data_IF_478698718585
#
_entry.id   IF_478698718585
#
_cell.length_a   1.000
_cell.length_b   1.000
_cell.length_c   1.000
_cell.angle_alpha   90.00
_cell.angle_beta   90.00
_cell.angle_gamma   90.00
#
_symmetry.space_group_name_H-M   'P 1'
#
loop_
_entity.id
_entity.type
_entity.pdbx_description
1 polymer ?
#
# COMPACT_ATOMS: atom_id res chain seq x y z
N UNK A 1 0.58 -24.34 -36.39
CA UNK A 1 1.73 -25.56 -35.52
C UNK A 1 2.75 -24.35 -36.28
N UNK A 2 3.04 -23.56 -37.28
CA UNK A 2 4.14 -23.07 -37.39
C UNK A 2 4.57 -21.54 -36.69
N UNK A 3 3.56 -20.89 -36.63
CA UNK A 3 3.33 -19.83 -35.38
C UNK A 3 3.70 -20.22 -34.07
N UNK A 4 3.31 -21.38 -33.83
CA UNK A 4 3.33 -21.96 -32.58
C UNK A 4 4.59 -22.00 -32.33
N UNK A 5 5.45 -22.56 -32.82
CA UNK A 5 6.70 -23.06 -32.95
C UNK A 5 7.60 -21.81 -32.70
N UNK A 6 7.34 -20.58 -33.55
CA UNK A 6 8.12 -19.15 -33.49
C UNK A 6 7.91 -18.80 -32.25
N UNK A 7 6.47 -18.63 -31.55
CA UNK A 7 6.27 -18.42 -30.58
C UNK A 7 6.84 -18.92 -28.88
N UNK A 8 6.82 -19.95 -29.19
CA UNK A 8 7.86 -21.03 -27.79
C UNK A 8 9.61 -21.08 -27.89
N UNK A 9 9.84 -20.48 -28.98
CA UNK A 9 11.50 -19.72 -29.84
C UNK A 9 11.22 -18.53 -29.09
N UNK A 10 10.64 -17.50 -28.99
CA UNK A 10 10.46 -16.32 -28.85
C UNK A 10 10.79 -16.02 -27.19
N UNK A 11 9.42 -16.85 -26.38
CA UNK A 11 9.43 -17.28 -25.24
C UNK A 11 10.74 -17.79 -24.40
N UNK A 12 11.84 -18.42 -25.28
CA UNK A 12 12.87 -19.62 -24.56
C UNK A 12 13.58 -17.95 -24.46
N UNK A 13 14.28 -17.49 -25.25
CA UNK A 13 14.88 -15.96 -25.62
C UNK A 13 14.58 -14.89 -24.96
N UNK A 14 12.84 -14.62 -24.07
CA UNK A 14 12.72 -13.78 -23.10
C UNK A 14 12.89 -14.34 -22.25
N UNK A 15 12.56 -15.55 -21.65
CA UNK A 15 12.86 -16.11 -20.33
C UNK A 15 14.88 -16.28 -20.19
N UNK A 16 15.70 -16.22 -21.12
CA UNK A 16 16.70 -16.44 -20.43
C UNK A 16 17.02 -14.81 -20.56
N UNK A 17 16.45 -13.76 -21.59
CA UNK A 17 17.07 -12.60 -21.35
C UNK A 17 16.42 -12.01 -19.34
N UNK A 18 15.36 -12.23 -19.76
CA UNK A 18 15.13 -12.02 -17.68
C UNK A 18 15.76 -12.67 -17.13
N UNK A 19 15.99 -13.80 -16.96
CA UNK A 19 16.71 -14.82 -15.98
C UNK A 19 18.50 -13.95 -15.74
N UNK A 20 18.97 -13.87 -16.87
CA UNK A 20 20.81 -13.55 -16.81
C UNK A 20 20.19 -12.08 -16.88
N UNK A 21 19.80 -11.70 -17.39
CA UNK A 21 19.80 -9.59 -17.09
C UNK A 21 18.93 -8.56 -16.61
N UNK A 22 17.60 -9.18 -16.19
CA UNK A 22 16.58 -8.55 -15.71
C UNK A 22 16.44 -8.64 -14.51
N UNK A 23 16.17 -9.99 -14.20
CA UNK A 23 16.10 -10.48 -12.61
C UNK A 23 16.32 -10.30 -11.63
N UNK A 24 16.06 -9.99 -10.60
CA UNK A 24 16.80 -9.69 -9.30
C UNK A 24 17.24 -11.06 -8.93
N UNK A 25 18.71 -10.67 -7.96
CA UNK A 25 19.21 -12.13 -7.14
C UNK A 25 18.10 -12.44 -6.23
N UNK A 26 17.99 -13.32 -6.32
CA UNK A 26 17.17 -14.20 -5.19
C UNK A 26 16.88 -14.23 -4.03
N UNK A 27 18.57 -14.49 -3.54
CA UNK A 27 19.05 -14.20 -2.35
C UNK A 27 18.83 -12.70 -1.45
N UNK A 28 19.16 -11.56 -2.50
CA UNK A 28 18.81 -10.29 -1.93
C UNK A 28 17.52 -10.07 -1.92
N UNK A 29 16.52 -11.25 -2.49
CA UNK A 29 15.24 -10.97 -2.59
C UNK A 29 14.69 -11.34 -1.37
N UNK A 30 15.05 -12.29 -1.06
CA UNK A 30 14.46 -13.04 0.19
C UNK A 30 15.09 -11.90 1.35
N UNK A 31 16.83 -11.92 1.54
CA UNK A 31 17.04 -11.02 2.34
C UNK A 31 16.19 -9.70 3.01
N UNK A 32 15.85 -8.99 1.54
CA UNK A 32 15.60 -7.46 2.20
C UNK A 32 13.75 -7.72 2.29
N UNK A 33 13.37 -8.97 2.05
CA UNK A 33 12.32 -8.75 2.00
C UNK A 33 11.78 -9.56 3.83
N UNK A 34 12.48 -10.41 4.42
CA UNK A 34 12.54 -10.69 5.56
C UNK A 34 13.36 -9.57 6.92
N UNK A 35 14.03 -8.52 6.26
CA UNK A 35 14.54 -7.10 6.55
C UNK A 35 13.08 -6.53 6.70
N UNK A 36 12.68 -5.84 5.59
CA UNK A 36 11.16 -5.31 5.39
C UNK A 36 10.16 -5.44 6.44
N UNK A 37 9.75 -7.32 6.46
CA UNK A 37 9.36 -7.81 7.31
C UNK A 37 9.46 -7.80 8.91
N UNK A 38 10.25 -7.45 9.63
CA UNK A 38 10.33 -7.80 10.33
C UNK A 38 10.45 -6.00 11.28
N UNK A 39 11.11 -5.44 10.47
CA UNK A 39 10.81 -4.30 11.01
C UNK A 39 9.70 -3.24 10.68
N UNK A 40 9.29 -3.92 9.99
CA UNK A 40 7.57 -3.09 9.52
C UNK A 40 6.70 -3.96 10.65
N UNK A 41 6.86 -4.99 10.86
CA UNK A 41 6.33 -5.67 11.77
C UNK A 41 6.29 -4.87 13.43
N UNK A 42 7.46 -4.85 13.66
CA UNK A 42 7.63 -3.89 15.11
C UNK A 42 7.30 -2.44 14.85
N UNK A 43 7.28 -1.46 13.85
CA UNK A 43 6.23 -0.48 13.49
C UNK A 43 5.02 -0.71 13.86
N UNK A 44 4.22 -1.88 12.90
CA UNK A 44 2.91 -1.93 13.23
C UNK A 44 2.55 -2.40 14.61
N UNK A 45 3.52 -3.34 15.73
CA UNK A 45 3.04 -3.66 17.01
C UNK A 45 2.92 -2.20 17.57
N UNK A 46 3.80 -1.23 17.62
CA UNK A 46 4.10 0.08 18.14
C UNK A 46 2.99 0.85 18.07
N UNK A 47 2.41 0.92 16.64
CA UNK A 47 1.39 1.96 15.72
C UNK A 47 -0.08 1.38 16.68
N UNK A 48 -0.06 0.13 16.90
CA UNK A 48 -1.32 0.01 17.28
C UNK A 48 -1.28 0.03 19.09
N UNK A 49 -0.09 -0.04 19.35
CA UNK A 49 -0.18 0.11 20.58
C UNK A 49 -0.55 1.94 21.45
N UNK A 50 0.25 2.61 20.31
CA UNK A 50 -0.12 4.11 20.34
C UNK A 50 -1.19 4.16 19.93
N UNK A 51 -1.57 3.80 18.82
CA UNK A 51 -3.22 4.80 18.55
C UNK A 51 -4.27 3.47 18.24
N UNK A 52 -4.80 3.78 19.38
CA UNK A 52 -6.75 2.83 19.27
C UNK A 52 -7.24 2.80 18.24
N UNK A 53 -7.64 3.85 17.83
CA UNK A 53 -8.71 3.92 16.74
C UNK A 53 -7.82 3.10 15.10
N UNK A 54 -6.40 3.23 15.33
CA UNK A 54 -5.38 2.44 14.18
C UNK A 54 -5.57 1.31 14.19
N UNK A 55 -5.49 0.67 15.37
CA UNK A 55 -5.56 -0.79 15.81
C UNK A 55 -6.83 -1.14 15.10
N UNK A 56 -8.18 -0.10 15.98
CA UNK A 56 -9.60 -0.74 15.55
C UNK A 56 -9.86 -0.38 13.65
N UNK A 57 -8.98 0.15 13.05
CA UNK A 57 -9.15 0.45 11.31
C UNK A 57 -8.49 -0.67 11.16
N UNK A 58 -7.52 -0.88 11.18
CA UNK A 58 -6.46 -1.26 10.46
C UNK A 58 -6.96 -2.92 10.55
N UNK A 59 -7.18 -3.70 9.13
CA UNK A 59 -7.35 -5.01 8.72
C UNK A 59 -6.07 -5.17 8.70
N UNK A 60 -5.15 -5.44 7.70
CA UNK A 60 -4.26 -6.08 7.14
C UNK A 60 -3.18 -4.85 6.26
N UNK A 61 -1.65 -5.48 6.32
CA UNK A 61 -0.98 -5.08 5.24
C UNK A 61 -0.86 -5.56 3.84
N UNK A 62 -1.12 -4.96 2.83
CA UNK A 62 -0.65 -5.83 1.59
C UNK A 62 0.64 -5.24 0.67
N UNK A 63 1.28 -6.25 0.93
CA UNK A 63 2.67 -5.45 -0.28
C UNK A 63 2.01 -5.33 -1.27
N UNK A 64 1.84 -4.37 -1.90
CA UNK A 64 1.89 -3.64 -3.38
C UNK A 64 3.08 -3.47 -4.37
N UNK A 65 2.89 -3.06 -5.60
CA UNK A 65 3.81 -2.70 -6.72
C UNK A 65 4.46 -3.59 -7.26
N UNK A 66 5.41 -3.21 -8.22
CA UNK A 66 6.05 -4.17 -8.77
C UNK A 66 7.04 -5.29 -8.67
N UNK A 67 7.04 -5.28 -7.32
CA UNK A 67 8.21 -5.77 -6.68
C UNK A 67 7.55 -7.38 -6.10
N UNK A 68 6.43 -6.67 -5.45
CA UNK A 68 5.62 -8.22 -4.78
C UNK A 68 4.63 -8.70 -6.07
N UNK A 69 4.05 -7.83 -7.08
CA UNK A 69 4.02 -8.88 -8.36
C UNK A 69 4.90 -9.66 -9.24
N UNK A 70 6.36 -9.48 -8.77
CA UNK A 70 7.50 -9.94 -9.74
C UNK A 70 7.65 -9.37 -11.40
N UNK A 71 7.13 -8.07 -10.78
CA UNK A 71 7.44 -7.28 -12.44
C UNK A 71 8.67 -6.11 -12.15
N UNK A 72 9.55 -6.63 -10.79
CA UNK A 72 10.39 -4.90 -10.80
C UNK A 72 10.99 -5.68 -11.42
N UNK A 73 12.22 -4.39 -12.21
CA UNK A 73 13.36 -4.41 -12.94
C UNK A 73 14.32 -3.19 -12.25
N UNK A 74 15.46 -3.94 -11.90
CA UNK A 74 16.85 -2.97 -11.47
C UNK A 74 17.06 -3.75 -10.33
N UNK A 75 17.13 -2.39 -8.87
CA UNK A 75 17.27 -2.81 -7.60
C UNK A 75 16.13 -3.59 -7.16
N UNK A 76 16.29 -4.64 -6.05
CA UNK A 76 15.03 -4.77 -4.67
C UNK A 76 14.95 -3.89 -3.67
N UNK A 77 14.91 -2.51 -3.97
CA UNK A 77 15.54 -1.08 -3.23
C UNK A 77 13.92 -0.58 -2.46
N UNK A 78 12.98 -0.42 -3.84
CA UNK A 78 11.78 0.22 -3.23
C UNK A 78 11.01 -1.02 -3.01
N UNK A 79 9.80 -0.75 -2.44
CA UNK A 79 8.71 -1.62 -1.52
C UNK A 79 7.70 -0.20 -1.42
N UNK A 80 6.20 -0.80 -1.93
CA UNK A 80 4.83 -0.41 -1.73
C UNK A 80 4.50 -1.47 -0.61
N UNK A 81 3.77 -0.25 0.31
CA UNK A 81 2.89 -1.39 1.67
C UNK A 81 1.68 -0.35 1.71
N UNK A 82 0.55 -1.38 1.34
CA UNK A 82 -0.66 -0.51 1.70
C UNK A 82 -1.20 -0.99 2.82
N UNK A 83 -1.38 0.35 4.09
CA UNK A 83 -1.85 -0.39 5.48
C UNK A 83 -3.46 -0.14 4.87
N UNK A 84 -3.99 -1.40 4.67
CA UNK A 84 -4.98 -1.74 4.45
C UNK A 84 -6.19 -1.10 5.82
N UNK A 85 -7.21 -0.54 5.71
CA UNK A 85 -8.48 0.31 6.83
C UNK A 85 -9.62 -0.23 6.50
N UNK A 86 -10.79 -0.67 7.43
CA UNK A 86 -11.73 0.00 7.11
C UNK A 86 -12.03 0.73 7.97
N UNK A 87 -13.35 1.51 7.87
CA UNK A 87 -14.56 2.46 7.92
C UNK A 87 -15.38 1.63 9.22
N UNK A 88 -16.29 1.65 10.26
CA UNK A 88 -16.87 1.54 10.65
C UNK A 88 -18.60 1.13 9.71
N UNK A 89 -18.97 -0.13 9.51
CA UNK A 89 -20.22 0.22 8.43
C UNK A 89 -21.21 0.68 8.92
N UNK A 90 -21.44 1.09 10.30
CA UNK A 90 -22.10 1.78 10.87
C UNK A 90 -22.57 3.26 10.64
N UNK A 91 -21.42 3.70 10.19
CA UNK A 91 -21.67 5.05 9.48
C UNK A 91 -21.76 5.43 8.26
N UNK A 92 -22.17 4.15 7.20
CA UNK A 92 -22.73 4.02 5.87
C UNK A 92 -21.45 4.83 5.10
N UNK A 93 -20.51 4.52 5.20
CA UNK A 93 -19.16 5.41 3.80
C UNK A 93 -19.79 4.76 2.49
N UNK A 94 -19.98 6.11 1.87
CA UNK A 94 -20.46 5.81 0.07
C UNK A 94 -19.86 6.32 -0.27
N UNK A 95 -19.11 5.42 -1.61
CA UNK A 95 -18.16 6.01 -2.18
C UNK A 95 -18.82 6.39 -3.57
N UNK A 96 -18.66 7.81 -3.74
CA UNK A 96 -19.49 8.67 -4.57
C UNK A 96 -18.04 9.34 -5.96
N UNK A 97 -19.01 9.35 -7.17
CA UNK A 97 -17.94 9.22 -8.35
C UNK A 97 -17.25 10.69 -8.52
N UNK A 98 -16.15 10.88 -8.67
CA UNK A 98 -15.71 12.38 -8.36
C UNK A 98 -16.17 12.75 -9.58
N UNK A 99 -15.62 14.25 -10.20
CA UNK A 99 -15.55 14.69 -11.61
C UNK A 99 -14.07 14.09 -12.35
N UNK A 100 -13.63 13.59 -12.00
CA UNK A 100 -11.98 13.54 -12.36
C UNK A 100 -11.65 11.99 -12.59
N UNK A 101 -11.75 11.91 -13.71
CA UNK A 101 -11.50 10.24 -14.01
C UNK A 101 -10.55 9.40 -13.08
N UNK A 102 -11.36 8.90 -12.70
CA UNK A 102 -9.83 7.35 -11.87
C UNK A 102 -9.89 7.99 -10.07
N UNK A 103 -10.62 9.00 -9.90
CA UNK A 103 -10.67 9.61 -8.67
C UNK A 103 -12.36 9.71 -7.90
N UNK A 104 -12.58 9.64 -6.79
CA UNK A 104 -13.70 9.36 -5.96
C UNK A 104 -13.54 10.07 -4.74
N UNK A 105 -14.92 10.53 -4.09
CA UNK A 105 -15.21 10.80 -2.80
C UNK A 105 -15.86 10.07 -1.92
N UNK A 106 -15.21 9.83 -0.71
CA UNK A 106 -15.62 9.11 0.37
C UNK A 106 -16.64 9.86 1.31
N UNK A 107 -17.74 9.85 1.14
CA UNK A 107 -19.30 10.10 2.25
C UNK A 107 -19.15 9.59 3.23
N UNK A 108 -19.42 10.15 4.26
CA UNK A 108 -20.40 9.44 5.60
C UNK A 108 -21.87 9.86 5.93
N UNK A 109 -22.99 8.80 5.71
CA UNK A 109 -24.02 9.26 5.61
C UNK A 109 -24.73 8.87 7.08
N UNK A 110 -24.22 8.17 7.99
CA UNK A 110 -25.11 7.95 8.72
C UNK A 110 -24.14 7.88 10.17
N UNK A 111 -23.08 9.39 10.32
CA UNK A 111 -21.91 9.22 11.54
C UNK A 111 -23.14 9.02 12.98
N UNK A 112 -24.08 9.52 13.02
CA UNK A 112 -25.18 9.72 14.13
C UNK A 112 -25.40 8.11 14.94
N UNK A 113 -24.76 7.16 13.72
CA UNK A 113 -25.62 5.68 14.35
C UNK A 113 -24.56 5.46 15.43
N UNK A 114 -23.00 5.97 14.98
CA UNK A 114 -21.77 5.80 15.94
C UNK A 114 -22.10 6.11 17.38
N UNK A 115 -22.77 7.56 16.87
CA UNK A 115 -22.72 8.71 18.57
C UNK A 115 -23.66 7.60 19.09
N UNK A 116 -25.26 7.47 18.48
CA UNK A 116 -25.84 6.70 19.46
C UNK A 116 -25.31 5.16 20.39
N UNK A 117 -24.05 4.66 20.18
CA UNK A 117 -23.57 3.58 20.46
C UNK A 117 -22.27 3.54 21.01
N UNK A 118 -22.89 4.22 22.27
CA UNK A 118 -21.43 4.74 23.71
C UNK A 118 -20.03 3.64 23.47
N UNK A 119 -20.37 2.81 23.22
CA UNK A 119 -19.32 1.41 23.56
C UNK A 119 -18.59 1.13 22.02
N UNK A 120 -19.23 1.45 20.90
CA UNK A 120 -18.42 1.63 19.80
C UNK A 120 -17.86 2.85 19.28
N UNK A 121 -18.83 3.75 19.54
CA UNK A 121 -18.00 5.02 19.61
C UNK A 121 -16.81 5.54 20.46
N UNK A 122 -16.55 4.49 21.53
CA UNK A 122 -15.22 4.95 22.39
C UNK A 122 -13.98 4.37 21.33
N UNK A 123 -14.19 3.00 20.84
CA UNK A 123 -13.36 3.05 19.71
C UNK A 123 -12.87 3.43 18.54
N UNK A 124 -13.96 4.45 18.15
CA UNK A 124 -13.55 5.30 16.91
C UNK A 124 -13.91 7.14 17.40
N UNK A 125 -13.29 7.48 18.85
CA UNK A 125 -13.70 8.62 19.25
C UNK A 125 -12.92 9.63 18.47
N UNK A 126 -11.73 9.08 17.63
CA UNK A 126 -10.90 10.31 17.21
C UNK A 126 -11.24 9.93 15.51
N UNK A 127 -12.34 9.42 14.74
CA UNK A 127 -12.73 9.12 13.56
C UNK A 127 -12.94 10.24 13.11
N UNK A 128 -14.22 11.22 14.22
CA UNK A 128 -14.77 12.36 12.91
C UNK A 128 -13.74 13.33 12.83
N UNK A 129 -12.42 13.85 13.04
CA UNK A 129 -11.29 14.67 12.75
C UNK A 129 -11.41 14.13 11.42
N UNK A 130 -10.63 13.06 11.00
CA UNK A 130 -10.52 12.55 9.50
C UNK A 130 -11.54 13.01 8.15
N UNK A 131 -12.88 13.65 8.72
CA UNK A 131 -13.38 14.10 8.51
C UNK A 131 -13.79 15.54 7.79
N UNK A 132 -14.36 16.15 6.44
CA UNK A 132 -14.40 17.82 6.71
C UNK A 132 -15.91 17.68 6.82
N UNK A 133 -16.11 19.27 7.30
CA UNK A 133 -17.59 20.20 7.79
C UNK A 133 -18.96 19.33 6.84
N UNK A 134 -18.33 18.83 5.72
CA UNK A 134 -19.84 17.85 4.72
C UNK A 134 -19.43 16.52 5.40
N UNK A 135 -18.91 16.05 5.57
CA UNK A 135 -18.91 14.51 6.49
C UNK A 135 -17.89 13.95 4.76
N UNK A 136 -16.97 14.58 4.30
CA UNK A 136 -16.12 13.56 2.98
C UNK A 136 -15.07 13.19 4.11
N UNK A 137 -14.62 12.15 3.30
CA UNK A 137 -12.91 11.63 4.41
C UNK A 137 -12.07 12.66 3.08
N UNK A 138 -11.17 12.98 4.43
CA UNK A 138 -9.92 14.18 3.82
C UNK A 138 -8.90 13.56 3.38
N UNK A 139 -8.23 13.16 2.48
CA UNK A 139 -6.68 12.66 2.38
C UNK A 139 -5.44 13.46 2.92
N UNK A 140 -5.66 14.69 3.46
CA UNK A 140 -5.16 15.20 3.96
C UNK A 140 -5.09 14.91 5.54
N UNK A 141 -6.31 15.06 5.90
CA UNK A 141 -6.18 15.06 7.74
C UNK A 141 -6.14 13.15 7.64
N UNK A 142 -6.39 12.52 7.22
CA UNK A 142 -6.03 11.35 7.19
C UNK A 142 -4.28 10.76 6.92
N UNK A 143 -3.80 11.76 6.04
CA UNK A 143 -2.34 11.27 6.17
C UNK A 143 -1.82 12.80 7.43
N UNK A 144 -2.00 13.25 7.81
CA UNK A 144 -1.69 13.85 8.77
C UNK A 144 -1.91 13.25 10.43
N UNK A 145 -3.12 12.50 10.15
CA UNK A 145 -3.31 11.36 11.25
C UNK A 145 -2.24 10.27 11.13
N UNK A 146 -1.78 9.43 10.22
CA UNK A 146 -0.98 8.57 9.87
C UNK A 146 0.30 8.65 10.33
N UNK A 147 1.00 9.87 9.67
CA UNK A 147 2.44 11.01 9.92
C UNK A 147 2.16 10.55 11.66
N UNK A 148 1.49 11.41 12.24
CA UNK A 148 1.24 11.33 13.77
C UNK A 148 1.43 9.57 14.59
N UNK A 149 0.78 9.03 13.74
CA UNK A 149 0.69 7.56 14.46
C UNK A 149 1.94 7.17 14.54
N UNK A 150 2.56 6.65 12.75
CA UNK A 150 4.13 6.60 12.81
C UNK A 150 5.27 7.12 13.51
N UNK A 151 4.97 8.84 13.93
CA UNK A 151 5.65 9.37 14.79
C UNK A 151 6.03 8.51 16.05
N UNK A 152 4.64 8.43 16.83
CA UNK A 152 4.62 8.14 17.87
C UNK A 152 4.64 6.37 18.11
N UNK A 153 4.95 5.66 17.25
CA UNK A 153 5.44 4.40 17.07
C UNK A 153 6.90 4.49 17.32
N UNK A 154 7.34 5.33 16.29
CA UNK A 154 8.94 5.82 16.37
C UNK A 154 10.02 5.74 17.37
N UNK A 155 9.12 6.68 18.12
CA UNK A 155 9.19 7.31 19.72
C UNK A 155 8.97 6.14 21.07
N UNK A 156 8.22 5.36 20.54
CA UNK A 156 7.83 4.00 21.66
C UNK A 156 9.17 3.30 21.55
N UNK A 157 9.94 3.27 19.97
CA UNK A 157 10.40 1.96 19.87
C UNK A 157 11.92 2.77 19.82
N UNK A 158 12.30 3.69 20.47
CA UNK A 158 13.55 4.38 21.09
C UNK A 158 14.03 5.59 20.19
N UNK A 159 13.20 6.30 19.45
CA UNK A 159 13.69 6.93 18.55
C UNK A 159 14.82 7.92 19.01
N UNK A 160 16.27 8.15 18.28
CA UNK A 160 17.00 8.92 19.05
C UNK A 160 16.75 10.49 18.59
N UNK A 161 18.63 11.04 18.94
CA UNK A 161 18.22 12.07 18.44
C UNK A 161 18.14 12.66 17.15
N UNK A 162 19.01 12.18 16.64
CA UNK A 162 19.12 12.36 15.14
C UNK A 162 18.07 11.80 14.26
N UNK A 163 16.86 11.35 14.83
CA UNK A 163 15.41 10.80 14.09
C UNK A 163 15.47 9.01 13.78
N UNK A 164 16.69 8.69 14.35
CA UNK A 164 16.63 7.60 13.84
C UNK A 164 16.28 6.36 14.64
N UNK A 165 15.38 5.19 14.33
CA UNK A 165 15.30 4.23 15.32
C UNK A 165 16.22 2.56 14.70
N UNK A 166 16.71 2.09 16.18
CA UNK A 166 17.72 0.99 16.11
C UNK A 166 16.90 -0.30 15.53
N UNK A 167 17.20 -1.28 14.69
CA UNK A 167 16.56 -2.49 14.37
C UNK A 167 17.45 -3.64 14.97
N UNK A 168 16.91 -4.61 15.04
CA UNK A 168 17.87 -5.86 15.49
C UNK A 168 17.24 -6.64 14.70
N UNK A 169 17.97 -7.59 13.36
CA UNK A 169 16.79 -7.86 12.29
C UNK A 169 17.59 -9.18 12.55
N UNK A 170 17.08 -10.59 12.73
CA UNK A 170 17.45 -12.13 12.42
C UNK A 170 17.51 -12.20 11.01
N UNK A 171 18.69 -12.70 10.26
CA UNK A 171 19.11 -13.41 9.29
C UNK A 171 19.30 -15.20 9.64
N UNK A 172 18.99 -15.75 8.54
CA UNK A 172 19.38 -17.16 8.78
C UNK A 172 20.80 -17.26 9.26
N UNK A 173 21.40 -16.61 8.87
CA UNK A 173 23.24 -16.58 8.62
C UNK A 173 23.56 -15.77 9.43
N UNK A 174 23.05 -14.80 10.25
CA UNK A 174 23.55 -13.52 11.09
C UNK A 174 22.09 -12.64 11.37
N UNK A 175 23.28 -11.63 12.56
CA UNK A 175 21.95 -10.71 12.97
C UNK A 175 22.58 -9.13 12.06
N UNK A 176 21.83 -8.78 11.68
CA UNK A 176 21.84 -7.49 11.01
C UNK A 176 21.13 -6.58 11.82
N UNK A 177 22.10 -4.80 12.21
CA UNK A 177 21.52 -4.02 12.30
C UNK A 177 21.22 -2.77 11.75
N UNK A 178 19.83 -1.94 11.85
CA UNK A 178 19.33 -1.49 10.66
C UNK A 178 19.00 -0.19 11.42
N UNK A 179 18.75 0.88 10.38
CA UNK A 179 18.79 2.40 11.17
C UNK A 179 17.26 2.62 10.48
N UNK A 180 16.17 2.65 11.02
CA UNK A 180 15.08 3.23 10.15
C UNK A 180 15.13 5.28 10.35
N UNK A 181 14.43 5.70 9.54
CA UNK A 181 13.98 7.18 9.60
C UNK A 181 13.20 7.39 8.47
N UNK A 182 12.24 8.42 8.86
CA UNK A 182 11.29 8.61 8.28
C UNK A 182 11.32 9.59 7.25
N UNK A 183 11.21 9.81 6.09
CA UNK A 183 10.83 10.66 4.89
C UNK A 183 9.73 11.18 4.69
N UNK A 184 9.22 12.55 4.37
CA UNK A 184 7.49 12.57 3.79
C UNK A 184 7.82 12.63 2.14
N UNK A 185 7.29 11.95 1.90
CA UNK A 185 7.52 12.39 0.53
C UNK A 185 5.84 12.02 0.21
N UNK A 186 4.61 12.88 0.05
CA UNK A 186 3.42 12.71 -0.47
C UNK A 186 3.11 11.87 -1.77
N UNK A 187 1.83 11.11 -1.59
CA UNK A 187 1.03 10.61 -1.00
C UNK A 187 1.71 9.76 0.11
N UNK A 188 2.84 8.90 0.14
CA UNK A 188 3.22 8.10 1.29
C UNK A 188 4.46 8.63 2.41
N UNK A 189 4.38 7.98 3.57
CA UNK A 189 5.54 8.22 4.51
C UNK A 189 6.31 6.80 3.75
N UNK A 190 7.81 7.56 3.71
CA UNK A 190 9.05 6.47 2.98
C UNK A 190 9.54 6.33 4.90
N UNK A 191 9.67 5.30 4.46
CA UNK A 191 10.61 4.83 5.46
C UNK A 191 11.67 3.93 5.30
N UNK A 192 12.68 4.29 5.33
CA UNK A 192 14.19 4.51 5.30
C UNK A 192 15.14 3.77 5.82
N UNK A 193 15.59 2.57 5.54
CA UNK A 193 16.05 1.62 6.22
C UNK A 193 17.65 1.72 5.28
N UNK A 194 18.67 1.70 6.52
CA UNK A 194 19.90 1.98 5.85
C UNK A 194 20.73 0.61 7.19
N UNK A 195 21.72 -0.23 6.70
CA UNK A 195 22.39 -0.89 7.07
C UNK A 195 23.77 -0.01 8.50
N UNK A 196 23.67 -0.79 9.12
CA UNK A 196 25.23 0.05 9.94
C UNK A 196 26.72 -0.14 9.11
N UNK A 197 26.77 -0.45 7.99
CA UNK A 197 27.30 -0.59 6.95
C UNK A 197 27.41 0.26 6.09
N UNK A 198 26.26 0.23 5.73
CA UNK A 198 25.64 1.17 4.75
C UNK A 198 25.82 0.39 3.12
N UNK A 199 25.87 -0.75 3.41
CA UNK A 199 25.92 -1.59 2.49
C UNK A 199 24.00 -1.91 1.57
N UNK A 200 23.54 -1.82 2.91
CA UNK A 200 21.99 -2.00 2.57
C UNK A 200 21.20 -0.92 2.40
N UNK A 201 20.37 -0.27 1.81
CA UNK A 201 19.57 0.75 1.66
C UNK A 201 17.96 0.46 0.91
N UNK A 202 17.10 0.57 1.72
CA UNK A 202 15.77 -0.03 1.57
C UNK A 202 15.23 1.22 1.73
N UNK A 203 14.14 2.02 0.92
CA UNK A 203 13.12 2.57 0.73
C UNK A 203 11.51 1.97 0.84
N UNK A 204 11.23 2.11 1.89
CA UNK A 204 9.32 1.43 1.97
C UNK A 204 8.08 2.79 2.01
N UNK A 205 7.32 2.89 1.19
CA UNK A 205 6.55 3.69 1.09
C UNK A 205 5.02 2.87 1.85
N UNK A 206 4.84 3.42 2.91
CA UNK A 206 3.43 3.30 3.90
C UNK A 206 2.33 4.15 3.36
N UNK A 207 1.40 3.46 2.73
CA UNK A 207 0.21 4.11 1.94
C UNK A 207 -0.91 3.58 3.13
N UNK A 208 -1.95 4.45 3.83
CA UNK A 208 -3.24 4.26 3.76
C UNK A 208 -4.02 4.57 3.04
N UNK A 209 -4.58 3.09 2.91
CA UNK A 209 -5.61 2.70 2.03
C UNK A 209 -6.86 2.23 2.82
N UNK A 210 -8.11 2.62 2.03
CA UNK A 210 -9.64 2.08 2.25
C UNK A 210 -10.04 1.21 1.59
N UNK A 211 -10.94 0.12 2.27
CA UNK A 211 -11.16 -0.96 1.29
C UNK A 211 -12.66 -0.80 1.17
N UNK A 212 -13.49 -1.21 -0.13
CA UNK A 212 -14.50 -1.36 0.07
C UNK A 212 -15.27 -2.45 -0.81
N UNK A 213 -16.26 -2.72 -0.94
CA UNK A 213 -16.51 -3.91 -1.41
C UNK A 213 -17.64 -3.75 -2.81
N UNK A 214 -17.52 -4.67 -3.42
CA UNK A 214 -18.56 -4.49 -4.70
C UNK A 214 -19.80 -4.18 -4.21
N UNK A 215 -20.68 -4.18 -3.12
CA UNK A 215 -21.73 -3.01 -3.31
C UNK A 215 -22.00 -1.43 -3.02
N UNK A 216 -19.98 -1.08 -2.85
CA UNK A 216 -20.24 0.45 -2.80
C UNK A 216 -19.00 0.84 -3.97
N UNK A 217 -19.28 -0.43 -5.54
CA UNK A 217 -18.30 0.26 -6.42
C UNK A 217 -19.11 1.53 -6.82
N UNK A 218 -18.20 2.53 -7.67
CA UNK A 218 -18.57 4.23 -8.02
C UNK A 218 -20.12 3.67 -9.31
N UNK A 219 -20.71 4.10 -9.10
CA UNK A 219 -21.60 4.51 -10.14
C UNK A 219 -21.07 4.39 -11.46
N UNK A 220 -21.58 4.83 -12.64
CA UNK A 220 -21.94 5.66 -13.95
C UNK A 220 -20.74 4.44 -14.40
N UNK A 221 -19.82 5.02 -15.39
CA UNK A 221 -19.03 3.83 -16.66
C UNK A 221 -17.85 3.41 -16.18
N UNK A 222 -17.81 3.17 -14.85
CA UNK A 222 -16.23 2.66 -14.17
C UNK A 222 -16.67 1.10 -14.57
N UNK A 223 -15.66 0.46 -15.49
CA UNK A 223 -15.59 -1.17 -15.63
C UNK A 223 -15.73 -1.80 -14.49
N UNK A 224 -16.18 -2.76 -14.64
CA UNK A 224 -16.35 -3.78 -13.29
C UNK A 224 -15.28 -4.29 -13.00
N UNK A 225 -15.09 -5.00 -12.12
CA UNK A 225 -13.74 -5.92 -12.08
C UNK A 225 -14.24 -7.55 -12.84
N UNK A 226 -13.70 -7.78 -13.46
CA UNK A 226 -13.74 -8.96 -14.38
C UNK A 226 -13.66 -10.00 -13.88
N UNK A 227 -13.25 -10.87 -12.62
CA UNK A 227 -12.84 -11.56 -11.66
C UNK A 227 -13.43 -11.29 -10.67
N UNK A 228 -15.11 -11.01 -10.23
CA UNK A 228 -15.37 -10.54 -8.49
C UNK A 228 -15.76 -11.66 -8.06
N UNK A 229 -15.42 -13.30 -8.51
CA UNK A 229 -15.46 -14.38 -7.58
C UNK A 229 -13.88 -14.74 -7.11
N UNK A 230 -12.85 -13.93 -7.37
CA UNK A 230 -11.67 -14.18 -6.53
C UNK A 230 -11.26 -12.96 -6.14
N UNK A 231 -11.35 -11.39 -6.13
CA UNK A 231 -11.55 -10.18 -5.42
C UNK A 231 -12.80 -9.34 -5.81
N UNK A 232 -13.33 -9.63 -4.61
CA UNK A 232 -14.60 -8.70 -4.38
C UNK A 232 -14.28 -7.17 -4.08
N UNK A 233 -13.36 -7.08 -3.57
CA UNK A 233 -13.08 -5.74 -2.99
C UNK A 233 -12.30 -4.87 -3.71
N UNK A 234 -12.31 -3.47 -3.86
CA UNK A 234 -11.44 -2.76 -3.82
C UNK A 234 -10.83 -1.57 -3.15
N UNK A 235 -9.55 -0.88 -3.44
CA UNK A 235 -9.38 0.28 -1.91
C UNK A 235 -9.36 1.40 -2.55
N UNK A 236 -9.32 2.85 -2.17
CA UNK A 236 -9.02 3.72 -1.89
C UNK A 236 -7.75 4.68 -1.67
N UNK A 237 -7.02 4.95 -2.74
CA UNK A 237 -6.16 5.84 -2.13
C UNK A 237 -5.57 7.62 -2.33
N UNK A 238 -4.59 7.38 -0.85
CA UNK A 238 -4.92 9.20 -0.80
C UNK A 238 -4.24 10.07 -1.72
N UNK A 239 -4.14 10.08 -2.88
CA UNK A 239 -3.86 10.70 -3.61
C UNK A 239 -4.41 12.04 -4.57
N UNK A 240 -3.96 13.01 -4.81
CA UNK A 240 -4.74 14.34 -5.11
C UNK A 240 -4.94 14.68 -6.87
N UNK A 241 -6.06 14.91 -7.33
CA UNK A 241 -6.19 15.16 -8.82
C UNK A 241 -4.52 16.35 -9.18
N UNK A 242 -4.73 16.38 -10.68
CA UNK A 242 -3.97 17.11 -11.25
C UNK A 242 -4.69 17.32 -12.43
N UNK A 243 -4.84 18.92 -12.86
CA UNK A 243 -4.23 19.48 -11.92
C UNK A 243 -5.24 20.14 -11.18
N UNK A 244 -4.77 20.78 -9.48
CA UNK A 244 -5.59 21.34 -8.61
C UNK A 244 -6.84 21.75 -8.66
N UNK A 245 -7.72 21.57 -7.84
CA UNK A 245 -8.98 21.55 -8.23
C UNK A 245 -9.98 21.93 -6.32
N UNK A 246 -10.91 22.33 -6.81
CA UNK A 246 -11.94 22.83 -5.08
C UNK A 246 -11.71 21.61 -4.56
N UNK A 247 -11.47 21.56 -3.29
CA UNK A 247 -11.98 20.63 -2.26
C UNK A 247 -11.17 19.34 -3.05
N UNK A 248 -9.88 20.05 -3.04
CA UNK A 248 -8.92 18.74 -3.22
C UNK A 248 -8.33 17.37 -2.97
N UNK A 249 -8.90 18.09 -1.47
CA UNK A 249 -8.89 17.22 0.23
C UNK A 249 -10.06 15.86 -0.03
N UNK A 250 -10.54 16.14 -0.53
CA UNK A 250 -11.81 15.40 -0.86
C UNK A 250 -11.59 14.17 -2.07
N UNK A 251 -10.38 14.52 -2.31
CA UNK A 251 -10.00 13.47 -3.91
C UNK A 251 -9.03 11.77 -3.19
N UNK A 252 -9.99 10.68 -3.49
CA UNK A 252 -8.93 9.34 -3.74
C UNK A 252 -8.96 9.24 -4.72
N UNK A 253 -7.34 8.37 -4.72
CA UNK A 253 -7.54 7.61 -6.26
C UNK A 253 -7.96 6.39 -6.28
N UNK A 254 -9.12 5.52 -6.66
CA UNK A 254 -9.07 4.06 -6.96
C UNK A 254 -8.24 3.20 -7.04
N UNK A 255 -7.63 2.31 -6.18
CA UNK A 255 -6.52 1.42 -6.54
C UNK A 255 -7.19 -0.15 -6.47
N UNK A 256 -6.45 -0.51 -7.99
CA UNK A 256 -7.15 -2.20 -8.02
C UNK A 256 -5.83 -3.66 -8.17
N UNK A 257 -4.90 -2.84 -7.21
CA UNK A 257 -3.80 -3.56 -6.99
C UNK A 257 -3.63 -5.11 -7.52
N UNK A 258 -4.46 -5.71 -5.70
CA UNK A 258 -4.81 -6.59 -5.82
C UNK A 258 -5.50 -7.14 -6.78
N UNK A 259 -6.35 -6.83 -7.38
CA UNK A 259 -7.35 -7.72 -8.74
C UNK A 259 -6.21 -7.95 -9.97
N UNK A 260 -5.11 -6.61 -10.19
CA UNK A 260 -4.19 -6.91 -11.18
C UNK A 260 -3.35 -7.99 -10.40
N UNK A 261 -3.31 -7.86 -9.67
CA UNK A 261 -2.39 -9.33 -8.97
C UNK A 261 -3.21 -10.35 -9.64
N UNK A 262 -4.01 -10.50 -9.31
CA UNK A 262 -5.11 -11.83 -9.40
C UNK A 262 -5.09 -12.34 -11.48
N UNK A 263 -4.92 -10.89 -11.72
CA UNK A 263 -5.01 -10.78 -13.51
C UNK A 263 -3.67 -11.31 -14.20
N UNK A 264 -2.53 -10.95 -13.41
CA UNK A 264 -1.01 -11.07 -13.94
C UNK A 264 -0.86 -12.27 -13.43
N UNK A 265 -1.18 -12.76 -12.41
CA UNK A 265 -1.09 -13.79 -12.07
C UNK A 265 -1.70 -15.30 -12.45
N UNK A 266 -2.92 -14.98 -12.67
CA UNK A 266 -4.13 -15.73 -13.58
C UNK A 266 -3.97 -15.60 -15.13
N UNK A 267 -3.40 -14.95 -15.56
CA UNK A 267 -2.37 -15.44 -17.10
C UNK A 267 -1.15 -16.06 -16.90
N UNK A 268 -1.27 -17.66 -17.93
CA UNK A 268 -0.13 -18.22 -18.03
C UNK A 268 1.64 -17.94 -17.45
N UNK A 269 1.97 -17.71 -16.28
CA UNK A 269 2.79 -17.06 -16.06
C UNK A 269 3.86 -17.00 -16.29
N UNK A 270 4.42 -17.64 -17.44
CA UNK A 270 5.52 -18.13 -18.60
C UNK A 270 6.03 -17.36 -19.59
N UNK A 271 4.95 -16.14 -19.83
CA UNK A 271 4.85 -15.33 -20.61
C UNK A 271 4.81 -13.56 -21.08
N UNK A 272 3.73 -13.43 -20.10
CA UNK A 272 3.33 -12.23 -19.42
C UNK A 272 4.67 -11.13 -18.87
N UNK A 273 4.68 -11.82 -17.72
CA UNK A 273 5.69 -11.41 -16.73
C UNK A 273 7.08 -10.61 -17.44
N UNK A 274 7.87 -11.77 -18.26
CA UNK A 274 9.19 -11.47 -19.28
C UNK A 274 8.82 -10.54 -19.81
N UNK A 275 7.88 -10.64 -20.36
CA UNK A 275 7.48 -9.43 -21.74
C UNK A 275 7.41 -8.00 -20.85
N UNK A 276 6.62 -7.57 -19.69
CA UNK A 276 6.44 -6.93 -19.21
C UNK A 276 7.45 -6.08 -18.03
N UNK A 277 8.19 -7.10 -18.27
CA UNK A 277 9.52 -6.61 -17.34
C UNK A 277 10.68 -6.07 -18.49
N UNK A 278 10.26 -6.95 -19.67
CA UNK A 278 11.25 -6.41 -21.18
C UNK A 278 10.68 -4.42 -21.30
N UNK A 279 9.48 -4.71 -21.31
CA UNK A 279 9.01 -3.34 -21.85
C UNK A 279 9.25 -2.29 -20.62
N UNK A 280 9.11 -2.80 -19.41
CA UNK A 280 9.86 -1.72 -18.47
C UNK A 280 11.63 -1.26 -18.02
N UNK A 281 12.49 -1.88 -18.60
CA UNK A 281 13.91 -1.76 -19.08
C UNK A 281 14.14 -0.75 -20.26
N UNK A 282 13.03 -1.08 -21.85
CA UNK A 282 13.23 -0.37 -22.35
C UNK A 282 12.63 0.94 -22.30
#
# INVERSE_FOLDING_TARGET
MEDEKKYIKMENVLNTINRKYIALPEHEVKRNNRIVDQVVGDILMAMKKQNPLFKTMFERKFYGGSFYDGIKVGKPIEFDLDFVLNLPVLIKPVVEVGDKPGFVQVRITEFDKLLNQPEQYRKYEKLKPLFDDKMFLSTEKVLRWMERTVNLALNELGRSKDGTVRFNVKLPDKNLVMYASVAKCHPAFTLKLISEDGSIKLDIDLVPCFQFGNTQWPKGQYRRNPMPQKRDKFLVVPKKPKPKCQNIDRYWRLSFQEQERELIGGCQNNTLKPALRLLKVC
#
